data_IF_993982820770
#
_entry.id   IF_993982820770
#
_cell.length_a   1.000
_cell.length_b   1.000
_cell.length_c   1.000
_cell.angle_alpha   90.00
_cell.angle_beta   90.00
_cell.angle_gamma   90.00
#
_symmetry.space_group_name_H-M   'P 1'
#
loop_
_entity.id
_entity.type
_entity.pdbx_description
1 polymer ?
#
# COMPACT_ATOMS: atom_id res chain seq x y z
N UNK A 1 -18.71 6.72 13.30
CA UNK A 1 -19.71 7.58 13.27
C UNK A 1 -20.38 8.07 14.81
N UNK A 2 -21.16 6.88 15.09
CA UNK A 2 -21.68 6.71 16.21
C UNK A 2 -21.33 7.50 17.43
N UNK A 3 -19.76 8.12 18.17
CA UNK A 3 -19.22 8.69 18.67
C UNK A 3 -19.67 9.94 18.67
N UNK A 4 -19.27 10.48 17.31
CA UNK A 4 -18.34 11.97 16.80
C UNK A 4 -20.10 12.49 17.62
N UNK A 5 -21.37 11.95 17.16
CA UNK A 5 -22.79 12.65 17.21
C UNK A 5 -22.90 12.35 18.72
N UNK A 6 -22.83 11.63 19.57
CA UNK A 6 -22.72 11.63 21.16
C UNK A 6 -22.21 12.62 22.27
N UNK A 7 -21.15 13.25 21.29
CA UNK A 7 -19.99 14.14 21.66
C UNK A 7 -20.69 15.43 21.70
N UNK A 8 -20.87 15.64 20.16
CA UNK A 8 -21.64 16.76 19.77
C UNK A 8 -22.84 16.99 20.50
N UNK A 9 -23.64 16.27 20.67
CA UNK A 9 -25.11 16.51 21.89
C UNK A 9 -24.56 16.86 23.05
N UNK A 10 -23.68 16.14 24.15
CA UNK A 10 -23.23 16.48 25.16
C UNK A 10 -22.50 17.68 24.75
N UNK A 11 -21.86 18.15 24.33
CA UNK A 11 -21.37 19.40 24.20
C UNK A 11 -22.57 20.82 23.99
N UNK A 12 -23.56 20.49 23.21
CA UNK A 12 -24.30 21.16 22.95
C UNK A 12 -25.33 21.27 24.51
N UNK A 13 -25.59 20.58 24.93
CA UNK A 13 -26.72 20.07 26.39
C UNK A 13 -25.67 20.94 27.64
N UNK A 14 -24.67 21.01 27.38
CA UNK A 14 -23.68 21.80 28.04
C UNK A 14 -23.61 23.47 28.19
N UNK A 15 -23.56 23.78 26.86
CA UNK A 15 -23.83 24.69 26.23
C UNK A 15 -24.86 25.45 26.44
N UNK A 16 -25.88 25.13 26.49
CA UNK A 16 -27.59 25.50 26.74
C UNK A 16 -28.01 25.30 28.10
N UNK A 17 -27.05 24.57 29.09
CA UNK A 17 -27.35 24.69 30.81
C UNK A 17 -26.12 26.01 31.14
N UNK A 18 -25.47 26.58 30.34
CA UNK A 18 -24.34 27.96 30.73
C UNK A 18 -25.30 28.67 29.99
N UNK A 19 -26.30 28.74 28.99
CA UNK A 19 -27.23 30.25 28.70
C UNK A 19 -27.85 30.15 29.77
N UNK A 20 -28.86 29.28 30.38
CA UNK A 20 -29.93 29.01 31.04
C UNK A 20 -29.28 29.81 32.55
N UNK A 21 -28.19 29.36 32.59
CA UNK A 21 -27.81 29.32 34.28
C UNK A 21 -27.11 31.40 34.36
N UNK A 22 -26.90 31.59 33.05
CA UNK A 22 -26.43 33.39 32.33
C UNK A 22 -27.86 33.84 32.38
N UNK A 23 -28.93 33.61 32.17
CA UNK A 23 -29.87 33.55 31.77
C UNK A 23 -30.26 34.33 33.46
N UNK A 24 -30.37 33.07 34.53
CA UNK A 24 -30.83 33.52 35.69
C UNK A 24 -29.83 34.66 36.92
N UNK A 25 -29.09 34.61 36.25
CA UNK A 25 -27.70 35.40 36.87
C UNK A 25 -28.43 37.13 36.04
N UNK A 26 -28.88 37.53 35.13
CA UNK A 26 -29.44 38.10 34.43
C UNK A 26 -30.30 39.07 35.31
N UNK A 27 -30.62 38.20 36.66
CA UNK A 27 -32.17 39.37 37.34
C UNK A 27 -31.59 39.49 38.45
N UNK A 28 -30.19 39.18 39.36
CA UNK A 28 -29.66 39.22 40.49
C UNK A 28 -28.59 40.27 40.30
N UNK A 29 -28.20 41.30 39.22
CA UNK A 29 -26.68 41.72 39.84
C UNK A 29 -27.17 43.15 39.15
N UNK A 30 -26.35 44.56 39.72
CA UNK A 30 -26.84 45.40 39.41
C UNK A 30 -26.50 46.15 37.93
N UNK A 31 -26.00 45.84 37.02
CA UNK A 31 -25.89 45.96 35.98
C UNK A 31 -27.23 46.39 34.67
N UNK A 32 -27.01 47.71 34.32
CA UNK A 32 -28.46 48.13 33.30
C UNK A 32 -28.41 47.18 32.41
N UNK A 33 -29.84 47.00 32.34
CA UNK A 33 -30.56 45.57 30.75
C UNK A 33 -29.92 46.51 29.60
N UNK A 34 -29.40 47.59 29.16
CA UNK A 34 -29.02 48.02 28.05
C UNK A 34 -27.57 47.26 27.54
N UNK A 35 -26.43 47.38 29.03
CA UNK A 35 -25.27 46.94 29.28
C UNK A 35 -25.06 45.23 28.87
N UNK A 36 -26.54 44.60 29.41
CA UNK A 36 -26.35 43.08 29.35
C UNK A 36 -26.87 42.73 27.71
N UNK A 37 -27.99 43.51 27.33
CA UNK A 37 -27.89 43.32 25.84
C UNK A 37 -26.71 43.73 25.17
N UNK A 38 -26.03 44.33 25.09
CA UNK A 38 -24.73 45.16 24.20
C UNK A 38 -23.62 43.75 24.66
N UNK A 39 -23.89 43.53 25.61
CA UNK A 39 -22.76 42.21 25.75
C UNK A 39 -23.24 41.33 25.23
N UNK A 40 -24.69 40.43 25.49
CA UNK A 40 -24.80 39.57 24.82
C UNK A 40 -25.39 39.60 23.11
N UNK A 41 -25.39 40.57 22.66
CA UNK A 41 -24.87 40.75 21.03
C UNK A 41 -23.30 40.65 20.72
N UNK A 42 -22.70 40.99 21.27
CA UNK A 42 -21.14 41.34 21.34
C UNK A 42 -20.93 39.67 21.53
N UNK A 43 -21.56 39.29 22.55
CA UNK A 43 -20.90 37.25 22.45
C UNK A 43 -21.67 36.30 21.42
N UNK A 44 -22.42 36.92 20.70
CA UNK A 44 -23.25 35.94 19.87
C UNK A 44 -22.66 36.93 18.50
N UNK A 45 -22.20 37.75 18.13
CA UNK A 45 -21.64 38.14 17.49
C UNK A 45 -20.21 37.64 16.85
N UNK A 46 -19.63 37.57 18.44
CA UNK A 46 -18.18 36.95 18.00
C UNK A 46 -18.13 35.13 17.91
N UNK A 47 -19.31 34.76 18.44
CA UNK A 47 -19.41 33.28 18.52
C UNK A 47 -19.64 33.34 16.62
N UNK A 48 -20.38 33.68 15.75
CA UNK A 48 -21.25 33.97 14.86
C UNK A 48 -19.77 33.86 13.74
N UNK A 49 -18.90 34.72 13.72
CA UNK A 49 -17.60 35.12 13.14
C UNK A 49 -16.50 33.87 13.28
N UNK A 50 -16.69 33.29 15.06
CA UNK A 50 -15.58 31.77 15.17
C UNK A 50 -16.12 30.61 14.70
N UNK A 51 -17.22 30.61 14.58
CA UNK A 51 -17.77 28.99 13.93
C UNK A 51 -17.68 29.56 12.12
N UNK A 52 -17.67 30.77 11.38
CA UNK A 52 -17.45 31.17 10.14
C UNK A 52 -16.39 30.62 10.00
N UNK A 53 -15.14 31.17 10.64
CA UNK A 53 -13.55 30.90 10.42
C UNK A 53 -13.72 29.53 10.72
N UNK A 54 -14.14 28.89 11.26
CA UNK A 54 -13.83 27.27 11.11
C UNK A 54 -14.25 26.57 10.09
N UNK A 55 -15.81 27.30 9.74
CA UNK A 55 -15.73 26.60 8.41
C UNK A 55 -14.83 26.67 6.98
N UNK A 56 -14.75 28.14 7.38
CA UNK A 56 -13.74 28.35 6.14
C UNK A 56 -12.08 27.62 6.27
N UNK A 57 -12.14 27.31 7.32
CA UNK A 57 -10.29 26.72 7.63
C UNK A 57 -10.71 24.98 7.23
N UNK A 58 -11.96 24.43 7.72
CA UNK A 58 -12.54 23.15 6.80
C UNK A 58 -12.39 23.47 5.43
N UNK A 59 -13.03 24.17 5.32
CA UNK A 59 -12.85 23.99 3.18
C UNK A 59 -11.69 24.22 2.57
N UNK A 60 -10.91 25.23 3.23
CA UNK A 60 -9.57 25.21 2.94
C UNK A 60 -8.92 23.84 2.74
N UNK A 61 -8.75 23.29 4.46
CA UNK A 61 -8.17 22.07 4.38
C UNK A 61 -8.91 21.21 3.27
N UNK A 62 -10.04 20.82 3.51
CA UNK A 62 -10.58 19.99 2.24
C UNK A 62 -10.40 20.13 0.67
N UNK A 63 -10.04 21.52 0.21
CA UNK A 63 -10.16 21.98 -1.17
C UNK A 63 -8.25 21.82 -1.02
N UNK A 64 -7.18 22.07 -0.38
CA UNK A 64 -6.13 21.45 -0.34
C UNK A 64 -5.70 20.06 0.05
N UNK A 65 -6.74 19.50 0.96
CA UNK A 65 -6.25 17.61 0.45
C UNK A 65 -6.64 17.26 -0.66
N UNK A 66 -8.02 17.51 -1.17
CA UNK A 66 -8.51 17.13 -2.68
C UNK A 66 -7.33 17.68 -3.81
N UNK A 67 -6.84 19.21 -3.52
CA UNK A 67 -5.92 19.75 -4.70
C UNK A 67 -4.57 18.51 -4.37
N UNK A 68 -4.01 18.51 -3.70
CA UNK A 68 -2.72 16.92 -3.25
C UNK A 68 -2.44 16.08 -3.39
N UNK A 69 -4.22 15.39 -3.04
CA UNK A 69 -4.77 14.04 -4.02
C UNK A 69 -4.55 13.72 -5.43
N UNK A 70 -4.69 15.38 -5.95
CA UNK A 70 -4.79 15.32 -7.63
C UNK A 70 -3.40 15.43 -8.37
N UNK A 71 -2.50 15.75 -7.45
CA UNK A 71 -1.23 16.13 -7.46
C UNK A 71 -0.46 14.79 -7.53
N UNK A 72 -0.85 14.00 -6.49
CA UNK A 72 -0.42 12.63 -6.10
C UNK A 72 -0.57 11.16 -7.17
N UNK A 73 -1.69 11.84 -8.24
CA UNK A 73 -2.24 10.67 -9.16
C UNK A 73 -1.43 10.36 -10.03
N UNK A 74 -0.68 11.50 -10.37
CA UNK A 74 0.15 12.03 -11.51
C UNK A 74 1.30 11.35 -11.72
N UNK A 75 1.57 10.84 -10.43
CA UNK A 75 3.25 10.26 -10.47
C UNK A 75 3.20 9.45 -9.81
N UNK A 76 2.40 8.30 -9.44
CA UNK A 76 2.79 7.27 -8.65
C UNK A 76 3.34 6.21 -9.39
N UNK A 77 4.45 6.28 -10.04
CA UNK A 77 5.79 4.96 -10.33
C UNK A 77 5.51 3.93 -9.19
N UNK A 78 5.30 2.64 -9.60
CA UNK A 78 5.76 1.63 -8.84
C UNK A 78 6.90 1.25 -8.47
N UNK A 79 6.86 1.19 -7.28
CA UNK A 79 8.52 0.96 -6.45
C UNK A 79 7.97 0.07 -5.76
N UNK A 80 9.02 -0.59 -6.13
CA UNK A 80 8.95 -2.60 -5.54
C UNK A 80 9.96 -2.51 -4.60
N UNK A 81 9.64 -1.99 -3.38
CA UNK A 81 10.95 -1.86 -2.29
C UNK A 81 11.24 -3.72 -1.97
N UNK A 82 12.16 -4.10 -2.71
CA UNK A 82 12.65 -5.23 -2.44
C UNK A 82 13.30 -5.25 -0.93
N UNK A 83 12.74 -5.36 0.12
CA UNK A 83 13.40 -5.10 1.82
C UNK A 83 14.93 -5.84 1.13
N UNK A 84 16.17 -5.17 1.77
CA UNK A 84 17.24 -6.01 1.44
C UNK A 84 17.62 -7.10 1.74
N UNK A 85 17.55 -7.78 1.02
CA UNK A 85 18.09 -9.54 1.72
C UNK A 85 19.27 -9.22 2.20
N UNK A 86 19.27 -9.87 3.45
CA UNK A 86 21.00 -9.72 4.34
C UNK A 86 21.98 -10.07 3.83
N UNK A 87 21.93 -10.12 2.45
CA UNK A 87 23.13 -11.09 1.30
C UNK A 87 24.00 -10.20 1.45
N UNK A 88 24.86 -9.78 1.48
CA UNK A 88 26.59 -9.47 1.49
C UNK A 88 26.59 -9.31 -0.37
N UNK A 89 26.65 -8.35 -0.87
CA UNK A 89 27.14 -7.94 -2.05
C UNK A 89 28.24 -9.12 -2.91
N UNK A 90 27.76 -9.26 -3.85
CA UNK A 90 28.69 -10.10 -4.55
C UNK A 90 28.50 -11.86 -3.78
N UNK A 91 27.69 -12.51 -3.16
CA UNK A 91 27.72 -13.52 -2.21
C UNK A 91 27.12 -14.32 -3.83
N UNK A 92 27.97 -15.45 -3.98
CA UNK A 92 27.63 -16.38 -5.07
C UNK A 92 26.12 -17.46 -5.13
N UNK A 93 25.49 -17.04 -5.77
CA UNK A 93 23.64 -17.56 -5.21
C UNK A 93 23.85 -19.05 -6.00
N UNK A 94 23.90 -18.52 -7.05
CA UNK A 94 23.57 -19.99 -8.13
C UNK A 94 25.19 -19.93 -9.06
N UNK A 95 25.88 -20.87 -9.29
CA UNK A 95 26.54 -21.81 -10.28
C UNK A 95 26.21 -22.81 -10.80
N UNK A 96 26.38 -22.67 -12.51
CA UNK A 96 25.74 -23.45 -13.67
C UNK A 96 27.17 -23.82 -14.33
N UNK A 97 27.11 -25.56 -13.95
CA UNK A 97 29.13 -25.78 -14.84
C UNK A 97 28.28 -26.71 -16.16
N UNK A 98 28.56 -26.53 -17.05
CA UNK A 98 27.88 -27.50 -18.30
C UNK A 98 26.47 -27.87 -18.18
N UNK A 99 25.60 -27.35 -17.92
CA UNK A 99 24.31 -27.31 -17.67
C UNK A 99 23.90 -27.44 -19.21
N UNK A 100 22.99 -28.59 -19.59
CA UNK A 100 22.06 -28.76 -20.61
C UNK A 100 21.07 -29.58 -19.90
N UNK A 101 19.64 -29.50 -21.22
CA UNK A 101 18.88 -30.01 -20.61
C UNK A 101 17.87 -30.24 -21.96
N UNK A 102 17.25 -31.61 -22.11
CA UNK A 102 16.37 -32.02 -22.82
C UNK A 102 15.42 -32.87 -22.46
N UNK A 103 14.15 -32.55 -23.13
CA UNK A 103 12.75 -33.25 -22.48
C UNK A 103 12.75 -34.69 -22.74
N UNK A 104 11.94 -36.09 -22.28
CA UNK A 104 12.60 -37.32 -22.53
C UNK A 104 12.14 -37.44 -24.05
N UNK A 105 13.07 -38.61 -23.94
CA UNK A 105 13.52 -38.80 -25.64
C UNK A 105 14.20 -37.59 -26.58
N UNK A 106 14.39 -35.86 -26.39
CA UNK A 106 14.57 -35.07 -27.11
C UNK A 106 16.34 -34.51 -26.84
N UNK A 107 16.33 -34.03 -27.73
CA UNK A 107 17.74 -33.62 -27.99
C UNK A 107 18.17 -32.38 -26.89
N UNK A 108 18.88 -32.07 -26.43
CA UNK A 108 19.27 -31.19 -25.31
C UNK A 108 19.17 -29.94 -26.72
N UNK A 109 18.24 -28.97 -25.64
CA UNK A 109 17.90 -27.64 -26.00
C UNK A 109 18.32 -26.73 -26.80
N UNK A 110 19.81 -26.43 -26.07
CA UNK A 110 20.94 -26.04 -26.43
C UNK A 110 21.88 -26.63 -27.32
N UNK A 111 22.36 -26.13 -28.22
CA UNK A 111 23.36 -26.67 -29.12
C UNK A 111 24.90 -26.93 -28.36
N UNK A 112 24.67 -25.68 -27.31
CA UNK A 112 26.13 -25.95 -26.42
C UNK A 112 25.71 -26.02 -25.50
N UNK A 113 26.85 -27.00 -23.93
CA UNK A 113 26.02 -26.64 -22.45
C UNK A 113 26.40 -25.22 -22.12
N UNK A 114 25.74 -24.81 -21.12
CA UNK A 114 25.64 -23.58 -20.45
C UNK A 114 26.17 -23.79 -19.32
N UNK A 115 27.46 -22.19 -18.80
CA UNK A 115 28.19 -21.93 -17.64
C UNK A 115 27.97 -20.56 -17.38
N UNK A 116 26.87 -20.33 -15.97
CA UNK A 116 26.08 -19.33 -15.85
C UNK A 116 26.39 -19.39 -14.48
N UNK A 117 26.70 -17.96 -13.39
CA UNK A 117 27.28 -17.69 -12.31
C UNK A 117 25.99 -16.15 -12.21
N UNK A 118 25.42 -16.65 -11.01
CA UNK A 118 24.71 -15.54 -10.66
C UNK A 118 25.50 -14.84 -9.11
N UNK A 119 25.37 -13.55 -9.04
CA UNK A 119 25.65 -13.35 -7.31
C UNK A 119 24.61 -12.53 -7.16
N UNK A 120 24.85 -11.88 -5.64
CA UNK A 120 23.70 -11.00 -4.97
C UNK A 120 24.05 -9.56 -5.63
N UNK A 121 22.91 -9.06 -5.70
CA UNK A 121 23.09 -7.80 -5.91
C UNK A 121 23.44 -7.05 -7.77
N UNK A 122 22.94 -8.59 -8.24
CA UNK A 122 23.20 -8.20 -9.90
C UNK A 122 21.97 -8.13 -10.49
N UNK A 123 21.90 -8.13 -11.54
CA UNK A 123 20.63 -7.60 -12.13
C UNK A 123 21.08 -8.26 -13.97
N UNK A 124 20.04 -9.22 -14.07
CA UNK A 124 20.88 -10.58 -14.91
C UNK A 124 19.77 -10.62 -15.98
N UNK A 125 18.95 -9.78 -17.15
CA UNK A 125 18.69 -10.04 -18.50
C UNK A 125 18.85 -10.86 -19.20
N UNK A 126 17.70 -12.01 -19.33
CA UNK A 126 17.80 -13.31 -20.04
C UNK A 126 17.35 -12.89 -21.50
N UNK A 127 17.75 -12.91 -22.48
CA UNK A 127 17.41 -12.77 -24.23
C UNK A 127 17.37 -13.83 -25.12
N UNK A 128 16.73 -13.95 -25.65
CA UNK A 128 16.71 -14.98 -26.93
C UNK A 128 14.74 -14.78 -27.20
N UNK A 129 14.46 -15.93 -28.82
CA UNK A 129 13.32 -16.09 -29.51
C UNK A 129 12.65 -17.11 -28.47
N UNK A 130 11.25 -16.55 -28.57
CA UNK A 130 10.44 -17.76 -27.73
C UNK A 130 10.50 -19.25 -28.48
N UNK A 131 10.77 -20.56 -26.97
CA UNK A 131 11.33 -21.43 -27.61
C UNK A 131 12.43 -21.99 -27.39
N UNK A 132 13.44 -21.11 -26.78
CA UNK A 132 15.41 -20.95 -27.07
C UNK A 132 15.51 -21.66 -25.73
N UNK A 133 14.34 -22.22 -24.72
CA UNK A 133 14.47 -22.41 -23.53
C UNK A 133 14.86 -21.08 -22.29
N UNK A 134 14.13 -20.24 -22.29
CA UNK A 134 14.34 -19.36 -21.60
C UNK A 134 13.89 -19.81 -20.14
N UNK A 135 12.32 -20.36 -20.21
CA UNK A 135 12.08 -20.86 -19.49
C UNK A 135 12.00 -22.41 -18.07
N UNK A 136 12.66 -22.73 -19.64
CA UNK A 136 13.27 -24.31 -19.00
C UNK A 136 14.62 -23.62 -18.13
N UNK A 137 15.57 -22.51 -18.14
CA UNK A 137 16.88 -22.63 -17.24
C UNK A 137 16.59 -21.82 -16.53
N UNK A 138 15.04 -20.98 -16.30
CA UNK A 138 14.66 -20.17 -14.82
C UNK A 138 14.51 -21.81 -13.83
N UNK A 139 13.44 -22.58 -14.96
CA UNK A 139 13.59 -23.86 -13.69
C UNK A 139 14.74 -24.48 -13.18
N UNK A 140 15.39 -24.73 -14.05
CA UNK A 140 17.08 -25.52 -14.24
C UNK A 140 17.51 -24.49 -12.69
N UNK A 141 17.73 -23.03 -12.57
CA UNK A 141 18.11 -22.53 -11.82
C UNK A 141 17.57 -22.77 -10.58
N UNK A 142 16.65 -22.35 -10.55
CA UNK A 142 15.48 -22.16 -9.46
C UNK A 142 15.53 -23.78 -8.68
N UNK A 143 15.70 -25.17 -9.44
CA UNK A 143 15.27 -26.33 -8.88
C UNK A 143 14.46 -27.26 -8.82
N UNK A 144 13.10 -26.54 -9.98
CA UNK A 144 12.43 -26.88 -10.32
C UNK A 144 12.81 -28.18 -11.55
N UNK A 145 13.60 -27.92 -12.57
CA UNK A 145 14.05 -29.04 -13.31
C UNK A 145 15.64 -29.49 -12.76
N UNK A 146 15.77 -31.02 -12.95
CA UNK A 146 17.39 -30.89 -12.69
C UNK A 146 17.94 -31.22 -14.37
N UNK A 147 18.86 -30.98 -14.30
CA UNK A 147 19.92 -30.92 -15.51
C UNK A 147 19.72 -32.44 -16.30
N UNK A 148 19.89 -32.47 -17.81
CA UNK A 148 19.94 -33.90 -18.47
C UNK A 148 22.11 -33.88 -18.55
N UNK A 149 22.49 -32.88 -18.12
CA UNK A 149 23.78 -32.60 -18.51
C UNK A 149 24.27 -31.65 -17.44
N UNK A 150 26.01 -32.07 -16.79
CA UNK A 150 26.04 -30.92 -16.05
C UNK A 150 25.55 -30.85 -14.50
N UNK A 151 26.15 -29.26 -13.56
CA UNK A 151 25.48 -29.91 -12.22
C UNK A 151 25.04 -28.22 -12.28
N UNK A 152 23.94 -27.99 -11.29
CA UNK A 152 23.82 -26.77 -10.90
C UNK A 152 23.81 -26.76 -9.24
N UNK A 153 25.12 -26.05 -8.43
CA UNK A 153 24.96 -25.39 -7.40
C UNK A 153 24.47 -24.30 -7.08
N UNK A 154 23.20 -24.22 -5.85
CA UNK A 154 22.39 -23.21 -5.19
C UNK A 154 22.97 -23.44 -3.87
N UNK A 155 23.02 -21.86 -3.11
CA UNK A 155 23.15 -21.55 -1.82
C UNK A 155 22.22 -21.35 -1.80
N UNK A 156 21.90 -21.39 0.01
CA UNK A 156 20.80 -20.86 0.36
C UNK A 156 20.79 -19.71 0.78
N UNK A 157 19.49 -19.32 -0.49
CA UNK A 157 18.19 -18.04 -0.47
C UNK A 157 17.47 -18.27 -0.75
N UNK A 158 16.15 -17.07 -0.21
CA UNK A 158 14.94 -17.35 -0.65
C UNK A 158 14.23 -16.01 -2.38
N UNK A 159 13.85 -17.00 -3.10
CA UNK A 159 13.44 -16.03 -3.40
C UNK A 159 12.39 -15.98 -4.52
N UNK A 160 11.46 -15.01 -5.08
CA UNK A 160 10.31 -15.01 -5.58
C UNK A 160 10.43 -14.81 -7.14
N UNK A 161 9.61 -16.16 -7.99
CA UNK A 161 9.49 -16.26 -9.13
C UNK A 161 7.65 -15.53 -9.58
N UNK A 162 8.15 -14.50 -10.81
CA UNK A 162 6.96 -14.02 -11.69
C UNK A 162 6.70 -14.95 -12.61
N UNK A 163 5.73 -15.76 -12.54
CA UNK A 163 5.58 -16.75 -13.86
C UNK A 163 4.50 -15.46 -15.09
N UNK A 164 4.93 -15.25 -16.76
CA UNK A 164 4.41 -14.71 -17.51
C UNK A 164 2.59 -15.01 -17.56
N UNK A 165 2.18 -16.25 -16.76
CA UNK A 165 0.88 -16.37 -17.02
C UNK A 165 -0.21 -16.15 -15.56
N UNK A 166 0.63 -16.06 -14.46
CA UNK A 166 -0.32 -15.68 -13.44
C UNK A 166 -0.73 -16.85 -12.83
N UNK A 167 -0.53 -18.02 -13.47
CA UNK A 167 -1.18 -19.53 -13.05
C UNK A 167 -1.80 -19.65 -11.67
N UNK A 168 -0.63 -18.94 -10.54
CA UNK A 168 -1.28 -19.56 -9.50
C UNK A 168 -1.43 -18.73 -8.35
N UNK A 169 -2.26 -17.23 -9.39
CA UNK A 169 -3.39 -16.35 -8.30
C UNK A 169 -4.61 -16.92 -8.60
N UNK A 170 -5.58 -17.21 -7.41
CA UNK A 170 -6.79 -17.00 -7.31
C UNK A 170 -7.12 -16.11 -8.36
N UNK A 171 -8.08 -16.11 -9.12
CA UNK A 171 -8.84 -14.81 -10.09
C UNK A 171 -10.24 -14.38 -9.64
N UNK A 172 -10.33 -15.24 -8.52
CA UNK A 172 -11.87 -14.62 -8.11
C UNK A 172 -11.93 -13.50 -6.68
N UNK A 173 -10.44 -13.95 -6.22
CA UNK A 173 -9.64 -13.10 -5.29
C UNK A 173 -9.41 -11.54 -5.14
N UNK A 174 -10.17 -10.57 -4.60
CA UNK A 174 -9.43 -9.73 -4.17
C UNK A 174 -8.25 -9.47 -4.25
N UNK A 175 -7.62 -8.81 -4.41
CA UNK A 175 -6.15 -7.51 -4.81
C UNK A 175 -5.80 -7.96 -2.79
N UNK A 176 -6.68 -7.38 -1.96
CA UNK A 176 -6.78 -7.16 -0.77
C UNK A 176 -6.62 -8.81 -0.45
N UNK A 177 -7.52 -9.53 -0.39
CA UNK A 177 -6.87 -10.92 -0.29
C UNK A 177 -5.75 -11.58 -0.36
N UNK A 178 -5.88 -11.57 -1.84
CA UNK A 178 -4.20 -11.97 -2.13
C UNK A 178 -3.52 -11.52 -1.32
N UNK A 179 -3.55 -10.21 -1.08
CA UNK A 179 -2.15 -9.48 -0.63
C UNK A 179 -2.29 -10.44 1.05
N UNK A 180 -3.41 -11.00 1.87
CA UNK A 180 -3.60 -11.15 3.00
C UNK A 180 -2.90 -12.56 3.37
N UNK A 181 -3.66 -13.58 1.94
CA UNK A 181 -3.40 -14.74 1.94
C UNK A 181 -1.83 -15.04 1.54
N UNK A 182 -0.41 -14.02 1.32
CA UNK A 182 0.52 -14.04 1.13
C UNK A 182 1.21 -13.06 1.97
N UNK A 183 0.26 -12.96 2.92
CA UNK A 183 0.85 -12.15 4.17
C UNK A 183 1.53 -13.06 5.30
N UNK A 184 3.05 -14.11 5.23
CA UNK A 184 3.61 -14.72 5.84
C UNK A 184 4.27 -13.77 7.39
N UNK A 185 4.10 -12.35 7.32
CA UNK A 185 5.18 -11.70 7.86
C UNK A 185 4.01 -10.92 8.93
N UNK A 186 2.31 -11.71 8.68
CA UNK A 186 1.20 -11.21 9.84
C UNK A 186 1.31 -9.64 10.13
N UNK A 187 1.37 -9.04 9.32
CA UNK A 187 1.09 -7.55 9.29
C UNK A 187 -0.51 -6.63 9.17
N UNK A 188 -0.57 -6.15 10.18
CA UNK A 188 -1.82 -5.42 10.46
C UNK A 188 -2.75 -4.90 8.89
N UNK A 189 -3.82 -5.50 8.68
CA UNK A 189 -4.61 -4.72 7.66
C UNK A 189 -4.44 -3.31 7.03
N UNK A 190 -4.00 -2.57 7.75
CA UNK A 190 -3.76 -1.05 7.75
C UNK A 190 -2.13 -1.13 6.80
N UNK A 191 -1.54 -1.74 7.37
CA UNK A 191 0.07 -2.17 7.06
C UNK A 191 -0.13 -2.58 5.36
N UNK A 192 -0.86 -3.76 5.31
CA UNK A 192 -1.39 -4.07 4.01
C UNK A 192 -1.74 -3.00 3.05
N UNK A 193 -2.47 -2.33 3.50
CA UNK A 193 -3.48 -1.55 2.61
C UNK A 193 -2.61 -0.11 2.14
N UNK A 194 -1.39 0.32 2.89
CA UNK A 194 -0.66 1.16 2.67
C UNK A 194 0.46 0.79 1.84
N UNK A 195 0.93 -0.86 1.84
CA UNK A 195 1.93 -1.29 0.93
C UNK A 195 0.80 -1.23 -0.61
N UNK A 196 -0.33 -1.83 -0.64
CA UNK A 196 -1.26 -1.69 -1.76
C UNK A 196 -1.17 -0.55 -2.39
N UNK A 197 -1.19 0.65 -1.91
CA UNK A 197 -1.41 2.15 -1.82
C UNK A 197 -0.30 2.64 -2.75
N UNK A 198 0.96 1.91 -1.86
CA UNK A 198 2.12 2.70 -2.38
C UNK A 198 2.42 1.49 -4.10
N UNK A 199 2.07 0.52 -4.27
CA UNK A 199 1.99 -0.14 -5.46
C UNK A 199 0.51 0.30 -6.60
N UNK A 200 0.33 1.53 -6.02
CA UNK A 200 -0.94 1.88 -6.85
C UNK A 200 -2.01 1.32 -7.40
N UNK A 201 -2.49 0.79 -6.25
CA UNK A 201 -4.23 -0.10 -5.73
C UNK A 201 -4.89 0.61 -5.01
N UNK A 202 -5.28 2.31 -5.12
CA UNK A 202 -6.26 2.77 -4.17
C UNK A 202 -7.25 1.92 -3.90
N UNK A 203 -7.73 2.26 -2.53
CA UNK A 203 -9.04 1.84 -1.79
C UNK A 203 -9.95 2.50 -3.00
N UNK A 204 -10.08 2.89 -3.54
CA UNK A 204 -11.46 4.14 -3.81
C UNK A 204 -12.06 2.68 -5.02
N UNK A 205 -13.21 2.00 -4.69
CA UNK A 205 -14.13 1.41 -5.39
C UNK A 205 -13.78 -0.48 -5.49
N UNK A 206 -14.51 -0.91 -4.26
CA UNK A 206 -14.44 -2.50 -3.83
C UNK A 206 -13.93 -3.52 -4.82
N UNK A 207 -13.34 -4.29 -4.50
CA UNK A 207 -12.93 -5.77 -5.19
C UNK A 207 -12.39 -4.94 -6.78
N UNK A 208 -11.12 -4.50 -6.55
CA UNK A 208 -10.17 -4.87 -7.28
C UNK A 208 -9.53 -6.80 -8.05
N UNK A 209 -10.97 -6.65 -8.79
CA UNK A 209 -10.68 -8.47 -8.82
C UNK A 209 -9.73 -8.49 -10.07
N UNK A 210 -8.45 -9.24 -10.33
CA UNK A 210 -7.90 -9.57 -11.22
C UNK A 210 -8.22 -10.11 -12.72
N UNK A 211 -8.52 -9.30 -13.68
CA UNK A 211 -9.12 -10.09 -14.39
C UNK A 211 -8.36 -9.33 -15.63
N UNK A 212 -8.01 -10.58 -16.72
CA UNK A 212 -7.34 -10.40 -17.59
C UNK A 212 -8.09 -9.67 -19.27
#
# INVERSE_FOLDING_TARGET
>A
MRLARKKAQEVRERQDKRASQGQRSKQKGGVARIVMNARANLAENNSAKLKEKHIDIIDDKQQNLSELRQKQRINSDLKIDFESAQLHKGKLLIEAVNVNFGYIDEKPIWENPLNIEIRSGERIRITGNNGTGKTTLIKLITGELVPSKGEVKKTEFSYIYLDQQYSQLNKDSTVFELANEYNFNNLQEHEIKLRLNRLCFPKKHGVIIVRH
#
